data_IF_394111102837
#
_entry.id   IF_394111102837
#
_cell.length_a   1.000
_cell.length_b   1.000
_cell.length_c   1.000
_cell.angle_alpha   90.00
_cell.angle_beta   90.00
_cell.angle_gamma   90.00
#
_symmetry.space_group_name_H-M   'P 1'
#
loop_
_entity.id
_entity.type
_entity.pdbx_description
1 polymer ?
#
# COMPACT_ATOMS: atom_id res chain seq x y z
N UNK A 1 -11.87 33.37 -50.96
CA UNK A 1 -12.36 33.46 -49.56
C UNK A 1 -12.15 31.80 -48.72
N UNK A 2 -11.53 31.96 -47.40
CA UNK A 2 -11.60 30.86 -46.15
C UNK A 2 -11.47 29.76 -46.03
N UNK A 3 -9.80 29.25 -46.24
CA UNK A 3 -9.82 27.90 -45.77
C UNK A 3 -10.26 27.76 -44.19
N UNK A 4 -11.01 27.18 -43.88
CA UNK A 4 -11.62 26.71 -42.98
C UNK A 4 -10.26 25.90 -41.97
N UNK A 5 -9.81 26.05 -41.38
CA UNK A 5 -8.55 25.27 -40.28
C UNK A 5 -9.36 24.84 -39.07
N UNK A 6 -9.61 23.40 -39.12
CA UNK A 6 -10.00 22.87 -37.73
C UNK A 6 -9.14 22.40 -37.16
N UNK A 7 -8.19 23.19 -36.46
CA UNK A 7 -7.30 22.72 -35.46
C UNK A 7 -7.74 21.50 -34.17
N UNK A 8 -8.03 21.07 -34.09
CA UNK A 8 -8.42 19.83 -33.20
C UNK A 8 -7.23 19.84 -32.05
N UNK A 9 -7.03 20.36 -31.03
CA UNK A 9 -6.39 20.22 -29.72
C UNK A 9 -6.66 19.42 -28.99
N UNK A 10 -5.93 18.03 -29.35
CA UNK A 10 -6.02 16.77 -28.53
C UNK A 10 -5.15 16.71 -27.61
N UNK A 11 -5.32 18.10 -26.66
CA UNK A 11 -5.02 17.69 -25.10
C UNK A 11 -5.23 16.09 -24.92
N UNK A 12 -3.53 15.53 -24.96
CA UNK A 12 -3.24 14.10 -24.43
C UNK A 12 -3.00 14.58 -23.07
N UNK A 13 -4.27 14.48 -22.63
CA UNK A 13 -3.85 13.82 -21.26
C UNK A 13 -2.43 12.63 -20.84
N UNK A 14 -1.95 13.59 -19.99
CA UNK A 14 -0.69 12.52 -19.95
C UNK A 14 -1.03 11.76 -18.85
N UNK A 15 -0.98 9.99 -19.47
CA UNK A 15 -1.62 9.23 -18.80
C UNK A 15 -0.39 8.83 -17.90
N UNK A 16 -0.72 8.65 -16.37
CA UNK A 16 0.26 8.51 -15.37
C UNK A 16 0.50 6.65 -15.69
N UNK A 17 1.99 6.32 -16.27
CA UNK A 17 1.92 5.02 -17.01
C UNK A 17 3.08 4.45 -15.95
N UNK A 18 2.42 3.44 -15.40
CA UNK A 18 3.16 2.19 -14.53
C UNK A 18 2.83 1.37 -14.94
N UNK A 19 3.90 0.12 -14.85
CA UNK A 19 3.97 -1.08 -14.92
C UNK A 19 4.26 -1.90 -14.04
N UNK A 20 3.21 -3.16 -14.03
CA UNK A 20 4.12 -4.06 -13.38
C UNK A 20 4.94 -4.87 -13.74
N UNK A 21 6.20 -4.98 -13.46
CA UNK A 21 7.28 -5.89 -13.94
C UNK A 21 7.93 -7.00 -13.01
N UNK A 22 7.16 -8.29 -13.65
CA UNK A 22 7.59 -9.31 -12.69
C UNK A 22 9.01 -9.91 -12.78
N UNK A 23 9.95 -9.27 -13.64
CA UNK A 23 11.04 -9.54 -14.10
C UNK A 23 11.99 -8.54 -13.98
N UNK A 24 13.08 -9.07 -13.42
CA UNK A 24 14.33 -8.12 -13.15
C UNK A 24 14.94 -7.89 -14.74
N UNK A 25 15.14 -9.13 -15.42
CA UNK A 25 15.62 -8.97 -17.09
C UNK A 25 14.94 -7.61 -17.70
N UNK A 26 13.47 -7.96 -17.58
CA UNK A 26 13.06 -6.74 -17.74
C UNK A 26 13.17 -5.33 -17.21
N UNK A 27 13.80 -5.13 -16.34
CA UNK A 27 13.97 -3.83 -15.78
C UNK A 27 15.01 -3.44 -16.26
N UNK A 28 16.44 -4.41 -16.68
CA UNK A 28 17.80 -3.88 -17.17
C UNK A 28 17.50 -3.88 -18.68
N UNK A 29 16.90 -4.39 -19.14
CA UNK A 29 16.58 -4.11 -20.55
C UNK A 29 16.26 -2.26 -20.78
N UNK A 30 15.42 -2.08 -20.05
CA UNK A 30 14.69 -0.56 -19.61
C UNK A 30 16.04 0.59 -19.73
N UNK A 31 17.24 0.03 -19.06
CA UNK A 31 18.16 1.00 -18.06
C UNK A 31 17.62 2.43 -17.47
N UNK A 32 16.21 2.09 -16.98
CA UNK A 32 15.42 2.95 -16.30
C UNK A 32 16.23 3.59 -15.13
N UNK A 33 15.80 4.82 -14.51
CA UNK A 33 16.55 5.81 -13.75
C UNK A 33 14.99 6.08 -12.99
N UNK A 34 15.32 5.68 -11.59
CA UNK A 34 14.30 6.64 -10.73
C UNK A 34 14.60 7.68 -9.65
N UNK A 35 13.25 8.09 -9.11
CA UNK A 35 14.16 9.45 -8.29
C UNK A 35 13.74 8.57 -7.19
N UNK A 36 13.00 7.95 -6.85
CA UNK A 36 12.98 6.74 -5.15
C UNK A 36 13.14 5.64 -5.62
N UNK A 37 13.31 4.66 -4.82
CA UNK A 37 12.69 3.17 -4.71
C UNK A 37 12.34 2.99 -3.49
N UNK A 38 10.93 2.37 -3.59
CA UNK A 38 11.02 2.15 -2.45
C UNK A 38 10.69 0.61 -1.83
N UNK A 39 11.61 0.17 -0.96
CA UNK A 39 11.30 -1.65 -0.77
C UNK A 39 10.37 -1.93 0.24
N UNK A 40 9.63 -2.51 -0.70
CA UNK A 40 8.27 -3.04 -0.36
C UNK A 40 6.83 -2.46 -0.65
N UNK A 41 6.29 -3.26 -1.29
CA UNK A 41 5.12 -2.52 -1.73
C UNK A 41 3.68 -3.14 -1.05
N UNK A 42 4.22 -2.42 0.45
CA UNK A 42 3.20 -2.67 1.36
C UNK A 42 2.29 -1.50 1.91
N UNK A 43 1.49 -1.85 2.91
CA UNK A 43 0.97 -0.67 3.82
C UNK A 43 0.87 0.91 3.26
N UNK A 44 2.43 1.00 3.76
CA UNK A 44 2.74 2.11 3.39
C UNK A 44 3.58 2.29 2.79
N UNK A 45 4.50 1.62 2.01
CA UNK A 45 4.81 1.93 0.80
C UNK A 45 4.23 2.41 -0.47
N UNK A 46 2.58 1.48 -0.49
CA UNK A 46 2.04 1.66 -1.21
C UNK A 46 1.71 3.56 -1.53
N UNK A 47 0.86 3.55 -0.37
CA UNK A 47 1.18 5.11 -0.07
C UNK A 47 2.16 6.02 -0.55
N UNK A 48 3.56 6.12 0.17
CA UNK A 48 4.79 6.58 -0.32
C UNK A 48 4.69 6.48 -2.01
N UNK A 49 4.41 5.29 -2.35
CA UNK A 49 4.49 5.49 -3.90
C UNK A 49 3.51 6.12 -4.43
N UNK A 50 2.26 5.86 -4.50
CA UNK A 50 1.12 7.03 -4.65
C UNK A 50 1.20 8.56 -4.49
N UNK A 51 1.77 8.75 -3.01
CA UNK A 51 2.10 10.52 -2.87
C UNK A 51 2.95 10.77 -3.89
N UNK A 52 4.02 10.47 -4.14
CA UNK A 52 5.57 11.28 -4.23
C UNK A 52 5.37 11.15 -6.34
N UNK A 53 4.55 9.80 -6.87
CA UNK A 53 4.13 9.88 -7.67
C UNK A 53 2.79 10.62 -8.47
N UNK A 54 2.26 11.66 -7.43
CA UNK A 54 1.35 12.94 -8.07
C UNK A 54 2.19 13.89 -8.29
N UNK A 55 3.24 13.97 -8.18
CA UNK A 55 4.28 15.03 -9.15
C UNK A 55 4.76 14.16 -10.36
N UNK A 56 4.23 14.60 -11.23
CA UNK A 56 3.95 13.80 -12.64
C UNK A 56 5.77 13.94 -13.02
N UNK A 57 6.76 15.01 -12.68
CA UNK A 57 8.12 15.02 -13.11
C UNK A 57 9.38 13.82 -11.83
N UNK A 58 8.37 12.99 -11.17
CA UNK A 58 8.74 12.20 -10.08
C UNK A 58 8.53 10.75 -10.43
N UNK A 59 9.79 10.02 -10.28
CA UNK A 59 9.77 9.09 -10.97
C UNK A 59 10.34 7.36 -9.96
N UNK A 60 8.93 6.65 -9.49
CA UNK A 60 9.11 5.63 -8.43
C UNK A 60 9.84 4.33 -8.66
N UNK A 61 10.18 3.10 -7.90
CA UNK A 61 10.15 1.93 -8.30
C UNK A 61 9.79 1.34 -6.97
N UNK A 62 8.96 0.61 -7.08
CA UNK A 62 8.85 -0.40 -5.85
C UNK A 62 8.93 -1.47 -5.93
N UNK A 63 9.72 -2.04 -5.45
CA UNK A 63 10.11 -3.56 -4.92
C UNK A 63 9.80 -4.07 -4.22
N UNK A 64 8.98 -5.31 -4.89
CA UNK A 64 7.99 -5.90 -3.61
C UNK A 64 8.02 -7.33 -3.92
N UNK A 65 8.67 -8.22 -2.52
CA UNK A 65 9.33 -9.28 -2.71
C UNK A 65 8.24 -10.43 -3.02
N UNK A 66 7.11 -10.28 -2.34
CA UNK A 66 5.41 -11.06 -2.98
C UNK A 66 5.25 -11.13 -4.50
N UNK A 67 4.03 -12.09 -4.98
CA UNK A 67 3.28 -11.78 -5.81
C UNK A 67 2.17 -10.74 -5.82
N UNK A 68 1.59 -10.66 -6.96
CA UNK A 68 0.58 -10.01 -7.29
C UNK A 68 -0.90 -9.88 -6.00
N UNK A 69 -1.27 -9.44 -5.74
CA UNK A 69 -2.72 -9.82 -5.04
C UNK A 69 -3.80 -10.20 -5.84
N UNK A 70 -3.10 -10.00 -7.22
CA UNK A 70 -4.75 -9.70 -7.99
C UNK A 70 -5.19 -11.24 -8.19
N UNK A 71 -6.80 -11.78 -8.21
CA UNK A 71 -7.26 -12.93 -8.18
C UNK A 71 -6.73 -13.90 -7.43
N UNK A 72 -6.65 -13.28 -6.08
CA UNK A 72 -6.35 -14.24 -5.07
C UNK A 72 -7.80 -14.30 -4.08
N UNK A 73 -8.94 -15.16 -3.68
CA UNK A 73 -9.85 -15.47 -3.34
C UNK A 73 -9.31 -15.15 -2.13
N UNK A 74 -8.50 -15.63 -1.19
CA UNK A 74 -8.37 -15.11 0.23
C UNK A 74 -8.63 -13.93 0.68
N UNK A 75 -7.48 -13.26 -0.53
CA UNK A 75 -7.18 -11.92 0.30
C UNK A 75 -8.71 -11.18 -0.44
N UNK A 76 -9.17 -11.45 -1.62
CA UNK A 76 -10.64 -10.32 -1.79
C UNK A 76 -11.62 -10.60 -1.24
N UNK A 77 -12.05 -11.50 -1.14
CA UNK A 77 -13.12 -11.69 0.10
C UNK A 77 -12.53 -11.52 1.41
N UNK A 78 -13.96 -10.74 1.59
CA UNK A 78 -13.62 -10.58 3.37
C UNK A 78 -13.96 -11.57 4.51
N UNK A 79 -14.64 -12.37 3.98
CA UNK A 79 -14.89 -13.67 4.91
C UNK A 79 -14.07 -14.59 5.29
N UNK A 80 -12.81 -14.55 3.91
CA UNK A 80 -11.94 -15.68 3.68
C UNK A 80 -10.47 -15.06 4.36
N UNK A 81 -10.98 -13.94 5.10
CA UNK A 81 -9.45 -13.47 6.02
C UNK A 81 -8.40 -14.28 7.04
N UNK A 82 -9.42 -15.28 7.23
CA UNK A 82 -8.80 -16.12 8.12
C UNK A 82 -7.83 -17.14 7.42
N UNK A 83 -8.48 -17.47 6.05
CA UNK A 83 -7.95 -17.93 5.30
C UNK A 83 -6.68 -17.58 4.85
N UNK A 84 -5.70 -16.24 4.42
CA UNK A 84 -5.19 -15.96 3.63
C UNK A 84 -3.83 -15.67 4.75
N UNK A 85 -3.68 -16.07 5.85
CA UNK A 85 -2.14 -16.02 7.04
C UNK A 85 -2.71 -16.90 8.24
N UNK A 86 -1.93 -17.98 9.08
CA UNK A 86 -0.48 -18.10 8.77
C UNK A 86 -0.04 -19.35 7.69
N UNK A 87 1.12 -19.73 7.47
CA UNK A 87 0.83 -20.84 6.25
C UNK A 87 0.42 -21.37 5.09
N UNK A 88 0.67 -20.00 4.11
CA UNK A 88 0.14 -20.07 3.08
C UNK A 88 1.04 -19.27 2.19
N UNK A 89 1.02 -18.51 0.74
CA UNK A 89 2.08 -18.57 -0.19
C UNK A 89 1.91 -16.96 -0.17
N UNK A 90 0.94 -16.20 0.49
CA UNK A 90 1.09 -14.98 0.56
C UNK A 90 1.33 -14.20 2.36
N UNK A 91 1.99 -15.54 2.99
CA UNK A 91 2.50 -15.31 4.33
C UNK A 91 3.86 -15.55 4.06
N UNK A 92 5.01 -14.32 4.71
CA UNK A 92 6.25 -14.88 5.08
C UNK A 92 6.79 -15.99 5.55
N UNK A 93 5.63 -16.66 6.41
CA UNK A 93 5.61 -18.28 7.60
C UNK A 93 7.17 -17.24 8.49
N UNK A 94 7.17 -16.65 8.87
CA UNK A 94 7.72 -16.23 10.04
C UNK A 94 7.26 -17.06 11.57
N UNK A 95 8.23 -17.23 12.40
CA UNK A 95 7.92 -17.65 13.61
C UNK A 95 8.70 -16.52 14.72
N UNK A 96 8.14 -16.85 15.87
CA UNK A 96 9.02 -16.43 16.81
C UNK A 96 10.31 -17.76 17.05
N UNK A 97 10.99 -16.93 17.80
CA UNK A 97 11.96 -17.55 18.84
C UNK A 97 10.89 -18.22 20.32
N UNK A 98 11.17 -19.52 20.47
CA UNK A 98 10.25 -19.93 22.04
C UNK A 98 10.43 -19.19 23.17
N UNK A 99 9.31 -18.84 23.69
CA UNK A 99 9.07 -17.88 24.21
C UNK A 99 9.21 -17.97 26.09
N UNK A 100 9.73 -17.33 26.41
CA UNK A 100 9.93 -18.02 28.11
C UNK A 100 8.41 -17.69 29.38
N UNK A 101 8.02 -17.01 28.33
CA UNK A 101 6.27 -16.25 29.34
C UNK A 101 5.41 -16.32 28.30
N UNK A 102 5.80 -17.64 27.71
CA UNK A 102 5.10 -18.92 26.85
C UNK A 102 4.83 -19.99 27.29
N UNK A 103 5.36 -20.14 28.29
CA UNK A 103 6.10 -21.75 28.56
C UNK A 103 6.65 -22.74 27.25
N UNK A 104 8.04 -21.49 26.59
CA UNK A 104 8.98 -22.31 25.75
C UNK A 104 8.42 -22.23 24.53
N UNK A 105 7.02 -21.69 24.25
CA UNK A 105 6.83 -22.04 22.77
C UNK A 105 6.91 -21.03 21.75
N UNK A 106 6.86 -21.27 20.29
CA UNK A 106 7.74 -20.61 19.43
C UNK A 106 6.27 -20.50 18.81
N UNK A 107 5.77 -19.22 18.55
CA UNK A 107 4.22 -18.36 17.98
C UNK A 107 4.24 -18.28 16.41
N UNK A 108 3.55 -18.23 15.61
CA UNK A 108 3.47 -17.80 14.01
C UNK A 108 3.62 -16.67 14.26
N UNK A 109 4.27 -15.63 13.47
CA UNK A 109 4.07 -13.96 13.43
C UNK A 109 4.17 -13.98 11.99
N UNK A 110 2.49 -14.30 11.18
CA UNK A 110 2.01 -14.08 9.85
C UNK A 110 1.95 -12.65 9.44
N UNK A 111 2.95 -12.50 8.72
CA UNK A 111 3.10 -11.00 8.01
C UNK A 111 3.06 -11.50 6.16
N UNK A 112 2.06 -10.43 5.84
CA UNK A 112 1.91 -10.74 4.18
C UNK A 112 3.00 -10.09 3.31
N UNK A 113 3.11 -11.17 2.70
CA UNK A 113 4.36 -11.75 1.25
C UNK A 113 3.20 -11.89 -0.09
N UNK A 114 2.85 -10.72 -0.45
CA UNK A 114 1.97 -10.21 -1.54
C UNK A 114 2.33 -8.56 -1.69
N UNK A 115 1.80 -7.92 -3.09
CA UNK A 115 1.50 -6.60 -3.06
C UNK A 115 0.59 -6.62 -2.56
N UNK A 116 0.42 -5.22 -1.28
CA UNK A 116 -0.52 -4.54 -0.45
C UNK A 116 0.30 -4.84 0.74
N UNK A 117 0.76 -5.95 1.03
CA UNK A 117 1.41 -6.35 1.90
C UNK A 117 0.45 -7.05 3.15
N UNK A 118 0.67 -6.60 4.09
CA UNK A 118 -0.24 -7.05 5.40
C UNK A 118 -1.18 -6.73 5.53
N UNK A 119 -2.08 -5.36 4.57
CA UNK A 119 -2.89 -4.97 4.64
C UNK A 119 -4.10 -5.49 3.29
N UNK A 120 -3.32 -6.85 2.83
CA UNK A 120 -3.66 -7.77 1.85
C UNK A 120 -4.27 -8.82 2.29
N UNK A 121 -3.69 -8.85 3.89
CA UNK A 121 -4.33 -10.40 4.35
C UNK A 121 -4.79 -9.87 5.70
N UNK A 122 -5.03 -9.13 6.34
CA UNK A 122 -5.42 -8.66 7.22
C UNK A 122 -6.98 -8.59 7.50
N UNK A 123 -7.46 -8.62 8.88
CA UNK A 123 -8.86 -8.96 8.85
C UNK A 123 -10.13 -7.57 8.84
N UNK A 124 -9.18 -6.67 8.29
CA UNK A 124 -10.04 -5.17 7.79
C UNK A 124 -10.72 -4.82 8.91
N UNK A 125 -9.92 -4.73 9.94
CA UNK A 125 -10.64 -4.01 11.36
C UNK A 125 -9.80 -2.79 11.25
N UNK A 126 -10.24 -1.44 11.11
CA UNK A 126 -10.03 -0.20 10.69
C UNK A 126 -10.14 0.10 12.51
N UNK A 127 -9.42 0.66 12.97
CA UNK A 127 -9.13 1.54 14.43
C UNK A 127 -8.32 2.39 14.16
N UNK A 128 -8.63 3.68 15.15
CA UNK A 128 -7.12 4.91 14.76
C UNK A 128 -6.50 4.71 15.69
N UNK A 129 -6.96 4.29 17.20
CA UNK A 129 -6.19 4.64 18.12
C UNK A 129 -6.84 5.52 19.02
N UNK A 130 -6.42 5.59 20.16
CA UNK A 130 -6.75 6.61 21.58
C UNK A 130 -5.74 8.10 20.70
N UNK A 131 -5.97 8.96 20.99
CA UNK A 131 -5.37 10.53 21.25
C UNK A 131 -3.92 10.54 21.62
N UNK A 132 -4.24 9.42 23.31
CA UNK A 132 -3.04 9.89 24.00
C UNK A 132 -1.87 8.77 23.75
N UNK A 133 -2.22 7.60 22.61
CA UNK A 133 -1.18 7.44 21.92
C UNK A 133 0.17 7.82 21.06
N UNK A 134 -0.73 8.59 20.51
CA UNK A 134 -0.22 9.54 19.51
C UNK A 134 0.43 11.02 20.23
N UNK A 135 -0.16 11.46 21.13
CA UNK A 135 0.75 12.50 22.30
C UNK A 135 2.03 11.46 22.48
N UNK A 136 2.11 10.45 22.91
CA UNK A 136 3.14 10.09 23.82
C UNK A 136 3.99 9.70 22.62
N UNK A 137 3.35 9.25 21.40
CA UNK A 137 4.57 9.35 20.01
C UNK A 137 5.11 10.86 20.39
N UNK A 138 4.73 11.83 20.09
CA UNK A 138 5.41 12.90 20.09
C UNK A 138 6.25 13.29 21.04
N UNK A 139 5.89 13.01 22.58
CA UNK A 139 6.90 13.32 23.67
C UNK A 139 7.72 12.16 23.44
N UNK A 140 7.43 11.16 23.24
CA UNK A 140 8.47 10.18 23.20
C UNK A 140 10.27 10.27 21.94
N UNK A 141 9.17 10.87 20.98
CA UNK A 141 10.50 10.92 20.21
C UNK A 141 11.04 12.32 20.02
N UNK A 142 9.96 13.21 20.82
CA UNK A 142 9.94 15.32 20.44
C UNK A 142 10.00 15.87 19.40
N UNK A 143 9.20 14.77 18.52
CA UNK A 143 7.98 15.36 17.62
C UNK A 143 6.95 15.96 17.40
N UNK A 144 6.51 17.33 17.72
CA UNK A 144 5.37 16.98 17.87
C UNK A 144 4.44 17.34 16.14
N UNK A 145 5.21 16.71 15.21
CA UNK A 145 4.34 16.16 14.25
C UNK A 145 3.89 14.82 13.75
N UNK A 146 4.25 14.10 15.09
CA UNK A 146 3.54 12.92 15.81
C UNK A 146 2.13 13.14 16.64
N UNK A 147 1.80 14.43 16.95
CA UNK A 147 0.50 14.50 17.74
C UNK A 147 -0.54 14.18 17.20
N UNK A 148 -1.54 13.64 18.14
CA UNK A 148 -2.98 13.85 17.59
C UNK A 148 -3.59 14.84 16.78
N UNK A 149 -3.50 16.24 17.78
CA UNK A 149 -4.18 16.55 16.07
C UNK A 149 -2.84 17.60 15.15
N UNK A 150 -1.43 16.81 15.11
CA UNK A 150 -1.00 17.04 13.79
C UNK A 150 -1.38 15.74 12.63
N UNK A 151 -1.76 15.00 13.45
CA UNK A 151 -1.80 13.60 12.28
C UNK A 151 -3.42 13.48 12.03
N UNK A 152 -4.59 13.75 12.70
CA UNK A 152 -5.87 13.64 12.58
C UNK A 152 -6.09 13.98 10.92
N UNK A 153 -5.54 14.65 10.71
CA UNK A 153 -5.44 15.59 8.77
C UNK A 153 -5.17 15.07 8.23
N UNK A 154 -4.06 14.12 8.23
CA UNK A 154 -3.89 12.74 7.42
C UNK A 154 -4.09 11.62 7.43
N UNK A 155 -4.74 11.13 8.97
CA UNK A 155 -5.34 9.80 8.96
C UNK A 155 -6.72 9.84 8.16
N UNK A 156 -7.27 11.42 8.04
CA UNK A 156 -8.97 11.80 7.52
C UNK A 156 -8.58 11.53 6.12
N UNK A 157 -7.06 12.42 5.56
CA UNK A 157 -7.24 12.13 4.07
C UNK A 157 -6.98 10.66 3.62
N UNK A 158 -6.55 9.35 4.28
CA UNK A 158 -6.35 7.91 4.15
C UNK A 158 -7.64 7.17 4.13
N UNK A 159 -8.82 8.14 4.58
CA UNK A 159 -9.78 7.27 4.36
C UNK A 159 -10.89 7.72 4.14
N UNK A 160 -12.27 6.45 3.17
CA UNK A 160 -13.18 7.44 2.94
C UNK A 160 -14.47 6.21 3.11
N UNK A 161 -15.05 6.84 4.55
CA UNK A 161 -16.01 6.43 4.92
C UNK A 161 -17.01 6.30 3.71
N UNK A 162 -17.99 5.08 4.30
CA UNK A 162 -19.12 4.69 3.34
C UNK A 162 -20.11 3.56 4.69
N UNK A 163 -21.16 3.61 3.90
CA UNK A 163 -22.31 2.49 4.65
C UNK A 163 -21.99 1.31 4.34
N UNK A 164 -22.52 1.03 5.76
CA UNK A 164 -22.17 -0.78 5.39
C UNK A 164 -23.76 -1.18 4.83
N UNK A 165 -22.49 -2.23 3.45
CA UNK A 165 -22.81 -3.21 2.41
C UNK A 165 -23.28 -1.90 1.65
N UNK A 166 -22.86 -0.67 1.30
CA UNK A 166 -22.78 0.00 0.51
C UNK A 166 -22.11 -0.57 -1.11
N UNK A 167 -22.32 -0.30 -2.56
CA UNK A 167 -21.10 -0.70 -3.72
C UNK A 167 -19.73 -0.96 -3.22
N UNK A 168 -19.29 -1.85 -3.85
CA UNK A 168 -17.92 -1.56 -3.75
C UNK A 168 -17.12 -0.14 -4.26
N UNK A 169 -16.55 0.23 -2.85
CA UNK A 169 -16.12 1.46 -3.32
C UNK A 169 -14.78 0.88 -4.04
N UNK A 170 -14.50 0.62 -4.74
CA UNK A 170 -12.90 0.63 -5.00
C UNK A 170 -12.44 2.01 -4.96
N UNK A 171 -11.40 1.85 -4.29
CA UNK A 171 -10.04 2.62 -4.73
C UNK A 171 -10.11 2.73 -5.97
N UNK A 172 -9.89 3.63 -6.49
CA UNK A 172 -9.23 3.38 -7.92
C UNK A 172 -7.59 3.04 -7.05
N UNK A 173 -7.72 1.45 -7.59
CA UNK A 173 -6.22 1.21 -7.15
C UNK A 173 -5.42 2.54 -8.07
N UNK A 174 -4.67 3.08 -7.58
CA UNK A 174 -3.81 4.45 -7.96
C UNK A 174 -3.48 3.57 -9.34
N UNK A 175 -3.80 3.43 -10.00
CA UNK A 175 -2.81 2.77 -11.54
C UNK A 175 -2.23 3.52 -11.17
N UNK A 176 -0.74 2.88 -10.84
CA UNK A 176 0.60 2.90 -11.06
C UNK A 176 0.59 3.12 -12.68
#
# INVERSE_FOLDING_TARGET
MAWLRVLTALALGSICSGAIIESIADLTKLKLKFDYIVVGGGTSGAVIGNRLTENKDVSVLILEAGGSNANVLNIIVPAFCTMATPQTPQDWNYTTIPQPGLSGRAIAYPRGFVLGGSSSVNYMVYTRGARDDFDRFARVTGDQGWSWDSLIPYILKNERFGPPGGPPQHHRAVSA
#
